data_IF_151142847704
#
_entry.id   IF_151142847704
#
_cell.length_a   1.000
_cell.length_b   1.000
_cell.length_c   1.000
_cell.angle_alpha   90.00
_cell.angle_beta   90.00
_cell.angle_gamma   90.00
#
_symmetry.space_group_name_H-M   'P 1'
#
loop_
_entity.id
_entity.type
_entity.pdbx_description
1 polymer ?
#
# COMPACT_ATOMS: atom_id res chain seq x y z
N UNK A 1 13.49 -62.93 -72.67
CA UNK A 1 12.13 -63.04 -72.38
C UNK A 1 11.37 -63.04 -71.31
N UNK A 2 10.58 -61.98 -70.68
CA UNK A 2 9.99 -60.60 -70.96
C UNK A 2 10.49 -59.45 -70.09
N UNK A 3 10.61 -58.22 -70.61
CA UNK A 3 10.29 -57.12 -71.09
C UNK A 3 9.08 -56.79 -70.40
N UNK A 4 8.88 -55.60 -69.53
CA UNK A 4 8.59 -54.17 -70.08
C UNK A 4 8.72 -53.32 -68.72
N UNK A 5 9.49 -52.33 -68.51
CA UNK A 5 9.34 -50.82 -68.79
C UNK A 5 8.84 -50.03 -67.90
N UNK A 6 8.48 -48.91 -67.38
CA UNK A 6 8.87 -47.19 -68.05
C UNK A 6 8.66 -46.77 -66.61
N UNK A 7 8.95 -45.40 -65.93
CA UNK A 7 10.00 -44.34 -66.81
C UNK A 7 9.68 -43.33 -65.22
N UNK A 8 10.83 -42.70 -65.69
CA UNK A 8 11.31 -41.55 -64.67
C UNK A 8 10.54 -40.43 -63.60
N UNK A 9 10.97 -39.76 -62.57
CA UNK A 9 11.88 -39.01 -63.02
C UNK A 9 12.77 -38.05 -61.70
N UNK A 10 13.63 -37.51 -62.45
CA UNK A 10 14.56 -37.30 -61.33
C UNK A 10 14.18 -35.78 -60.74
N UNK A 11 14.66 -35.58 -59.40
CA UNK A 11 15.88 -34.31 -59.39
C UNK A 11 15.84 -34.04 -58.27
N UNK A 12 17.35 -34.14 -58.04
CA UNK A 12 18.38 -33.41 -57.26
C UNK A 12 18.44 -31.75 -56.84
N UNK A 13 18.23 -31.53 -55.51
CA UNK A 13 18.98 -30.03 -55.33
C UNK A 13 18.79 -29.44 -53.54
N UNK A 14 19.77 -29.69 -53.15
CA UNK A 14 20.16 -28.92 -51.88
C UNK A 14 20.11 -27.47 -52.10
N UNK A 15 19.70 -26.78 -51.29
CA UNK A 15 19.88 -25.09 -50.74
C UNK A 15 19.71 -24.79 -49.62
N UNK A 16 20.87 -24.04 -49.54
CA UNK A 16 21.40 -23.25 -48.43
C UNK A 16 21.01 -21.93 -48.03
N UNK A 17 19.82 -21.28 -47.56
CA UNK A 17 20.35 -19.86 -47.09
C UNK A 17 19.17 -19.11 -47.49
N UNK A 18 18.12 -18.67 -46.45
CA UNK A 18 17.86 -17.34 -46.93
C UNK A 18 17.04 -16.99 -45.34
N UNK A 19 17.53 -15.52 -44.78
CA UNK A 19 16.99 -14.42 -43.72
C UNK A 19 15.36 -14.51 -44.37
N UNK A 20 14.64 -14.53 -43.86
CA UNK A 20 13.53 -14.34 -43.97
C UNK A 20 12.88 -13.37 -42.80
N UNK A 21 13.14 -12.39 -42.32
CA UNK A 21 12.40 -11.36 -41.51
C UNK A 21 10.64 -11.48 -42.19
N UNK A 22 9.38 -11.67 -41.49
CA UNK A 22 8.44 -11.36 -41.70
C UNK A 22 7.47 -10.91 -40.74
N UNK A 23 7.53 -9.59 -40.83
CA UNK A 23 6.67 -8.59 -40.65
C UNK A 23 4.47 -8.99 -40.47
N UNK A 24 4.24 -9.43 -39.45
CA UNK A 24 2.63 -9.79 -39.49
C UNK A 24 1.79 -10.06 -38.25
N UNK A 25 1.69 -8.86 -37.89
CA UNK A 25 0.22 -8.92 -36.75
C UNK A 25 -0.82 -10.23 -37.11
N UNK A 26 -1.19 -11.25 -35.99
CA UNK A 26 -1.86 -11.83 -35.89
C UNK A 26 -2.08 -12.07 -34.44
N UNK A 27 -3.39 -11.49 -34.70
CA UNK A 27 -3.81 -11.88 -33.15
C UNK A 27 -4.11 -13.74 -32.25
N UNK A 28 -3.03 -13.68 -31.73
CA UNK A 28 -3.41 -14.77 -30.67
C UNK A 28 -3.86 -14.61 -29.64
N UNK A 29 -4.51 -14.24 -28.98
CA UNK A 29 -5.22 -14.51 -27.78
C UNK A 29 -5.40 -16.39 -27.80
N UNK A 30 -4.64 -16.78 -26.83
CA UNK A 30 -5.03 -17.55 -25.74
C UNK A 30 -3.56 -17.97 -25.58
N UNK A 31 -3.08 -17.43 -24.00
CA UNK A 31 -2.71 -18.73 -23.10
C UNK A 31 -3.59 -17.81 -21.90
N UNK A 32 -4.37 -18.26 -21.08
CA UNK A 32 -4.69 -18.50 -19.41
C UNK A 32 -3.02 -17.99 -19.39
N UNK A 33 -2.95 -16.55 -18.67
CA UNK A 33 -2.47 -15.61 -18.01
C UNK A 33 -2.24 -16.43 -16.97
N UNK A 34 -1.46 -17.80 -16.84
CA UNK A 34 -1.42 -18.48 -15.08
C UNK A 34 0.03 -17.91 -14.77
N UNK A 35 -0.57 -16.92 -13.76
CA UNK A 35 -0.05 -16.08 -12.71
C UNK A 35 0.43 -17.07 -11.68
N UNK A 36 2.06 -17.48 -11.64
CA UNK A 36 2.59 -18.62 -11.26
C UNK A 36 3.80 -18.09 -9.93
N UNK A 37 3.82 -17.14 -9.57
CA UNK A 37 4.15 -16.01 -8.32
C UNK A 37 2.75 -15.68 -7.51
N UNK A 38 3.17 -15.23 -6.22
CA UNK A 38 2.38 -14.59 -5.38
C UNK A 38 2.01 -13.19 -6.00
N UNK A 39 0.26 -12.51 -5.70
CA UNK A 39 0.29 -11.69 -5.96
C UNK A 39 -0.18 -10.39 -4.82
N UNK A 40 -0.81 -9.17 -4.85
CA UNK A 40 -1.16 -7.96 -4.05
C UNK A 40 -2.35 -8.02 -4.78
N UNK A 41 -3.48 -8.73 -3.72
CA UNK A 41 -4.62 -9.13 -4.09
C UNK A 41 -5.99 -8.26 -3.59
N UNK A 42 -4.70 -7.17 -2.09
CA UNK A 42 -5.69 -5.92 -1.79
C UNK A 42 -5.44 -5.24 -0.42
N UNK A 43 -5.10 -4.03 -0.76
CA UNK A 43 -4.52 -3.11 -0.20
C UNK A 43 -5.73 -1.84 0.64
N UNK A 44 -5.77 -2.08 1.88
CA UNK A 44 -6.90 -1.43 2.63
C UNK A 44 -5.47 -0.29 3.52
N UNK A 45 -5.88 1.35 3.07
CA UNK A 45 -4.95 1.95 3.25
C UNK A 45 -5.79 3.33 3.88
N UNK A 46 -6.79 3.33 3.65
CA UNK A 46 -8.17 4.36 3.72
C UNK A 46 -8.47 4.82 5.23
N UNK A 47 -8.11 3.49 5.86
CA UNK A 47 -8.74 3.56 7.15
C UNK A 47 -10.45 3.72 7.57
N UNK A 48 -10.78 4.08 8.51
CA UNK A 48 -12.30 4.58 8.86
C UNK A 48 -12.05 5.89 9.43
N UNK A 49 -13.36 6.15 9.73
CA UNK A 49 -13.79 7.73 10.12
C UNK A 49 -14.20 7.41 11.09
N UNK A 50 -13.84 7.92 12.56
CA UNK A 50 -13.95 8.34 13.76
C UNK A 50 -14.96 9.69 13.60
N UNK A 51 -16.47 9.91 14.22
CA UNK A 51 -16.65 11.11 14.37
C UNK A 51 -17.32 10.85 15.72
N UNK A 52 -16.87 12.45 16.38
CA UNK A 52 -17.09 12.71 17.76
C UNK A 52 -17.90 14.13 17.50
N UNK A 53 -19.18 13.98 18.77
CA UNK A 53 -20.46 15.14 19.05
C UNK A 53 -20.25 15.29 20.14
N UNK A 54 -19.65 16.44 21.09
CA UNK A 54 -19.16 16.34 22.31
C UNK A 54 -20.62 16.86 23.04
N UNK A 55 -20.80 16.55 24.54
CA UNK A 55 -22.15 16.36 25.34
C UNK A 55 -21.84 17.83 25.93
N UNK A 56 -20.79 18.49 25.54
CA UNK A 56 -21.02 20.36 26.76
C UNK A 56 -20.04 21.37 25.37
N UNK A 57 -20.63 22.26 25.26
CA UNK A 57 -20.06 23.24 24.22
C UNK A 57 -18.46 23.17 25.05
N UNK A 58 -17.44 22.76 24.43
CA UNK A 58 -16.13 22.59 24.64
C UNK A 58 -15.36 24.13 24.35
N UNK A 59 -15.14 24.99 24.71
CA UNK A 59 -13.95 26.29 24.62
C UNK A 59 -12.90 26.20 24.36
N UNK A 60 -12.85 25.19 25.16
CA UNK A 60 -10.55 24.78 25.22
C UNK A 60 -10.23 24.97 23.62
N UNK A 61 -9.40 25.11 23.27
CA UNK A 61 -7.97 24.90 22.32
C UNK A 61 -8.26 23.55 22.06
N UNK A 62 -9.09 23.17 20.99
CA UNK A 62 -9.15 21.91 19.87
C UNK A 62 -7.48 21.85 19.93
N UNK A 63 -6.18 20.70 20.54
CA UNK A 63 -5.32 20.22 19.19
C UNK A 63 -6.40 19.17 18.62
N UNK A 64 -6.44 19.64 16.48
CA UNK A 64 -6.30 18.62 16.20
C UNK A 64 -5.62 17.50 16.66
N UNK A 65 -5.58 15.95 16.82
CA UNK A 65 -4.75 14.85 17.42
C UNK A 65 -3.98 15.08 15.95
N UNK A 66 -2.59 15.06 16.02
CA UNK A 66 -1.67 15.05 14.68
C UNK A 66 -1.66 13.62 14.46
N UNK A 67 -1.89 13.39 13.62
CA UNK A 67 -1.61 12.33 12.77
C UNK A 67 -2.42 11.19 12.74
N UNK A 68 -3.00 10.33 12.56
CA UNK A 68 -3.20 8.95 12.31
C UNK A 68 -1.54 8.44 12.41
N UNK A 69 -0.95 7.92 13.15
CA UNK A 69 0.28 7.77 13.56
C UNK A 69 0.61 7.12 14.90
N UNK A 70 0.30 5.65 15.33
CA UNK A 70 0.51 5.10 16.21
C UNK A 70 -0.03 5.43 17.78
N UNK A 71 -0.23 4.57 17.95
CA UNK A 71 -0.89 5.09 19.78
C UNK A 71 0.85 5.44 20.60
N UNK A 72 1.23 6.78 20.27
CA UNK A 72 2.04 7.15 21.11
C UNK A 72 3.33 7.18 19.88
N UNK A 73 3.58 8.88 19.96
CA UNK A 73 4.95 9.74 19.56
C UNK A 73 5.30 11.02 19.57
N UNK A 74 5.57 11.95 20.18
CA UNK A 74 5.46 13.14 20.58
C UNK A 74 6.08 14.11 19.59
N UNK A 75 4.99 14.57 19.22
CA UNK A 75 5.63 16.43 18.14
C UNK A 75 5.32 17.08 19.25
N UNK A 76 5.85 17.94 19.79
CA UNK A 76 5.76 19.61 20.17
C UNK A 76 5.49 20.08 19.04
N UNK A 77 4.27 21.15 18.83
CA UNK A 77 3.92 22.17 18.34
C UNK A 77 4.06 23.34 18.81
N UNK A 78 4.69 24.45 19.49
CA UNK A 78 4.94 25.34 19.53
C UNK A 78 4.33 26.37 18.86
N UNK A 79 3.72 27.70 19.09
CA UNK A 79 3.07 29.05 18.62
C UNK A 79 1.79 28.75 17.75
N UNK A 80 1.52 30.60 17.80
CA UNK A 80 1.14 31.20 19.17
C UNK A 80 -0.36 31.81 18.94
N UNK A 81 -0.95 32.14 20.14
CA UNK A 81 -2.08 32.88 20.30
C UNK A 81 -2.19 33.94 19.81
N UNK A 82 -3.31 34.65 18.82
CA UNK A 82 -3.59 36.05 18.30
C UNK A 82 -4.99 35.87 19.12
N UNK A 83 -5.41 36.75 20.20
CA UNK A 83 -6.32 37.40 21.05
C UNK A 83 -6.77 38.77 20.43
N UNK A 84 -8.00 38.74 19.82
CA UNK A 84 -8.79 39.48 19.22
C UNK A 84 -10.16 39.82 20.14
N UNK A 85 -10.18 40.70 21.34
CA UNK A 85 -11.09 41.25 21.79
C UNK A 85 -12.06 42.27 20.59
N UNK A 86 -13.31 42.08 20.42
CA UNK A 86 -14.48 43.49 20.98
C UNK A 86 -16.21 42.83 21.23
N UNK A 87 -16.81 43.32 21.94
CA UNK A 87 -18.45 43.11 22.10
C UNK A 87 -18.95 43.85 21.32
N UNK A 88 -20.22 43.32 21.05
CA UNK A 88 -21.86 43.23 19.74
C UNK A 88 -22.80 42.44 20.57
N UNK A 89 -23.24 43.08 21.41
CA UNK A 89 -24.73 42.46 22.13
C UNK A 89 -25.96 42.66 21.10
N UNK A 90 -26.31 41.72 20.51
CA UNK A 90 -27.39 41.87 19.83
C UNK A 90 -28.27 40.13 19.79
N UNK A 91 -29.15 40.64 21.04
CA UNK A 91 -30.56 39.39 21.27
C UNK A 91 -30.82 38.93 20.01
N UNK A 92 -30.63 37.65 19.87
CA UNK A 92 -31.17 36.47 18.37
C UNK A 92 -31.45 35.17 19.12
N UNK A 93 -33.22 34.94 18.61
CA UNK A 93 -33.40 34.17 19.07
C UNK A 93 -32.55 32.49 18.82
N UNK A 94 -32.58 31.36 19.92
CA UNK A 94 -32.07 30.76 19.79
C UNK A 94 -32.01 29.75 18.48
N UNK A 95 -30.87 30.09 17.48
CA UNK A 95 -31.03 28.69 16.89
C UNK A 95 -30.62 27.61 17.50
N UNK A 96 -31.01 26.47 17.30
CA UNK A 96 -30.54 25.51 18.01
C UNK A 96 -29.30 25.59 17.34
N UNK A 97 -27.97 25.42 18.45
CA UNK A 97 -26.50 25.08 17.63
C UNK A 97 -26.60 23.90 17.68
N UNK A 98 -26.14 23.86 15.65
CA UNK A 98 -26.07 21.91 15.78
C UNK A 98 -24.76 21.52 16.32
N UNK A 99 -25.03 20.60 16.61
CA UNK A 99 -24.00 20.20 18.17
C UNK A 99 -22.78 20.24 16.84
N UNK A 100 -21.90 20.74 17.20
CA UNK A 100 -20.55 20.37 16.16
C UNK A 100 -19.66 19.11 16.05
N UNK A 101 -20.09 18.59 15.28
CA UNK A 101 -19.29 17.18 14.86
C UNK A 101 -17.68 17.34 14.41
N UNK A 102 -16.71 16.61 14.83
CA UNK A 102 -15.22 16.65 14.71
C UNK A 102 -15.20 14.89 13.70
N UNK A 103 -14.55 15.17 13.17
CA UNK A 103 -14.05 14.12 11.99
C UNK A 103 -12.53 13.47 12.15
N UNK A 104 -12.43 12.07 12.71
CA UNK A 104 -10.62 11.67 12.65
C UNK A 104 -10.84 10.86 11.64
N UNK A 105 -9.78 10.46 10.96
CA UNK A 105 -9.16 9.22 9.94
C UNK A 105 -8.62 8.36 10.84
N UNK A 106 -8.78 7.16 11.31
CA UNK A 106 -8.51 6.54 11.61
C UNK A 106 -7.63 5.46 10.41
N UNK A 107 -6.39 5.11 10.75
CA UNK A 107 -5.60 3.89 9.61
C UNK A 107 -4.34 3.39 10.53
N UNK A 108 -4.76 2.85 11.35
CA UNK A 108 -4.38 1.71 12.69
C UNK A 108 -4.67 0.74 11.87
N UNK A 109 -6.30 0.19 10.96
CA UNK A 109 -6.67 -0.79 10.62
C UNK A 109 -5.79 -1.42 9.45
N UNK A 110 -5.01 -0.18 9.06
CA UNK A 110 -4.49 -0.60 7.55
C UNK A 110 -3.94 -2.41 7.45
N UNK A 111 -4.45 -2.88 6.27
CA UNK A 111 -3.71 -4.19 5.94
C UNK A 111 -3.56 -4.20 4.03
N UNK A 112 -2.62 -5.35 3.96
CA UNK A 112 -1.97 -5.94 2.64
C UNK A 112 -2.60 -7.29 2.57
N UNK A 113 -3.40 -7.73 1.64
CA UNK A 113 -3.24 -9.59 1.45
C UNK A 113 -2.58 -9.82 0.29
N UNK A 114 -1.62 -10.68 0.57
CA UNK A 114 -1.43 -11.61 -0.91
C UNK A 114 -2.06 -13.08 -1.14
N UNK A 115 -2.07 -13.28 -2.62
CA UNK A 115 -2.96 -14.49 -2.52
C UNK A 115 -1.77 -15.07 -3.78
N UNK A 116 -1.70 -16.83 -3.44
CA UNK A 116 -0.98 -17.70 -4.10
C UNK A 116 -2.06 -17.71 -5.50
N UNK A 117 -2.47 -17.35 -6.94
CA UNK A 117 -2.75 -18.31 -7.70
C UNK A 117 -2.07 -19.01 -8.40
N UNK A 118 -1.19 -19.24 -7.91
CA UNK A 118 0.27 -20.67 -8.94
C UNK A 118 -0.98 -22.20 -8.31
N UNK A 119 -0.58 -23.02 -9.26
CA UNK A 119 -0.98 -24.34 -9.05
C UNK A 119 -0.09 -25.10 -7.56
N UNK A 120 1.07 -24.38 -6.98
CA UNK A 120 2.57 -25.22 -6.11
C UNK A 120 2.29 -23.69 -4.88
N UNK A 121 3.16 -24.66 -3.96
CA UNK A 121 3.06 -23.89 -2.74
C UNK A 121 4.39 -22.91 -2.86
N UNK A 122 4.14 -21.75 -2.70
CA UNK A 122 5.06 -20.96 -2.94
C UNK A 122 5.77 -20.46 -1.57
N UNK A 123 6.79 -19.58 -0.97
CA UNK A 123 7.24 -19.41 0.33
C UNK A 123 7.39 -17.59 0.21
N UNK A 124 6.96 -17.56 1.86
CA UNK A 124 7.17 -16.03 2.07
C UNK A 124 8.45 -15.51 2.56
N UNK A 125 9.29 -16.51 2.66
CA UNK A 125 10.51 -16.44 3.27
C UNK A 125 12.00 -15.71 2.32
N UNK A 126 12.25 -15.04 2.72
CA UNK A 126 13.42 -13.85 2.21
C UNK A 126 12.46 -12.88 0.71
N UNK A 127 11.21 -12.82 1.46
CA UNK A 127 10.21 -11.73 0.14
C UNK A 127 10.72 -10.42 1.60
N UNK A 128 10.12 -9.63 0.91
CA UNK A 128 9.81 -8.42 1.65
C UNK A 128 8.89 -7.24 1.22
N UNK A 129 8.00 -6.51 1.80
CA UNK A 129 7.10 -5.46 1.38
C UNK A 129 7.93 -4.32 1.13
N UNK A 130 7.94 -3.84 0.14
CA UNK A 130 8.58 -2.52 0.05
C UNK A 130 7.39 -0.98 -0.50
N UNK A 131 7.77 0.21 -0.33
CA UNK A 131 7.49 1.20 -0.31
C UNK A 131 8.43 2.05 -1.52
N UNK A 132 7.85 2.35 -2.59
CA UNK A 132 8.91 3.01 -3.53
C UNK A 132 9.30 4.11 -3.28
N UNK A 133 10.68 5.00 -3.38
CA UNK A 133 11.26 6.51 -2.78
C UNK A 133 10.32 7.72 -3.61
N UNK A 134 9.68 7.59 -4.30
CA UNK A 134 8.90 8.00 -5.52
C UNK A 134 7.41 8.23 -5.39
N UNK A 135 7.08 9.63 -4.47
CA UNK A 135 5.80 10.27 -3.85
C UNK A 135 5.48 10.02 -5.30
N UNK A 136 4.18 9.56 -6.34
CA UNK A 136 3.48 9.85 -7.18
C UNK A 136 3.03 10.88 -7.50
N UNK A 137 2.62 11.90 -6.25
CA UNK A 137 2.38 13.01 -6.85
C UNK A 137 3.12 14.49 -6.91
N UNK A 138 4.73 14.06 -7.13
CA UNK A 138 5.22 15.03 -7.48
C UNK A 138 6.18 14.25 -8.63
N UNK A 139 6.33 14.94 -9.09
CA UNK A 139 7.85 15.46 -9.94
C UNK A 139 8.76 15.29 -9.96
N UNK A 140 10.02 14.41 -10.57
CA UNK A 140 10.99 14.92 -9.82
C UNK A 140 12.21 14.85 -11.00
N UNK A 141 12.85 16.24 -11.46
CA UNK A 141 13.46 16.39 -12.57
C UNK A 141 14.77 16.06 -11.74
N UNK A 142 15.78 14.76 -12.49
CA UNK A 142 16.97 13.97 -12.12
C UNK A 142 18.16 14.36 -12.79
N UNK A 143 18.75 14.79 -11.83
CA UNK A 143 20.64 14.87 -12.56
C UNK A 143 20.77 13.82 -13.77
N UNK A 144 21.56 14.46 -14.51
CA UNK A 144 22.03 13.24 -15.67
C UNK A 144 22.63 11.40 -14.93
N UNK A 145 21.92 10.24 -15.45
CA UNK A 145 22.53 9.38 -14.76
C UNK A 145 21.88 8.65 -13.42
N UNK A 146 21.23 9.57 -13.28
CA UNK A 146 20.08 9.69 -11.60
C UNK A 146 18.87 9.11 -11.73
N UNK A 147 18.06 9.02 -12.93
CA UNK A 147 16.97 9.09 -13.02
C UNK A 147 17.07 7.16 -13.30
N UNK A 148 16.81 6.57 -12.05
CA UNK A 148 15.99 5.23 -11.81
C UNK A 148 15.13 4.57 -12.64
N UNK A 149 14.11 5.60 -12.43
CA UNK A 149 12.94 4.39 -13.23
C UNK A 149 12.53 3.49 -13.71
N UNK A 150 13.53 3.59 -15.01
CA UNK A 150 13.53 2.37 -16.20
C UNK A 150 14.94 1.68 -15.71
N UNK A 151 14.95 1.79 -14.46
CA UNK A 151 16.74 0.79 -14.28
C UNK A 151 16.61 -0.20 -13.79
N UNK A 152 15.93 0.40 -12.16
CA UNK A 152 15.26 -0.40 -11.08
C UNK A 152 14.59 0.13 -10.32
N UNK A 153 13.59 -0.76 -9.45
CA UNK A 153 12.59 -0.54 -8.54
C UNK A 153 13.17 -0.01 -7.40
N UNK A 154 13.14 1.88 -7.44
CA UNK A 154 14.05 2.62 -6.07
C UNK A 154 13.18 2.66 -4.93
N UNK A 155 13.70 1.91 -4.03
CA UNK A 155 12.93 1.58 -2.86
C UNK A 155 13.38 2.45 -1.58
N UNK A 156 12.60 3.08 -0.55
CA UNK A 156 12.11 3.68 0.67
C UNK A 156 12.28 3.19 1.74
N UNK A 157 11.16 2.17 2.40
CA UNK A 157 10.87 1.20 3.19
C UNK A 157 11.63 -0.28 2.91
N UNK A 158 11.59 -0.76 3.90
CA UNK A 158 11.68 -2.17 3.57
C UNK A 158 11.87 -3.28 4.59
N UNK A 159 10.54 -3.81 4.92
CA UNK A 159 9.75 -4.90 5.61
C UNK A 159 9.70 -6.53 5.40
N UNK A 160 10.78 -6.94 5.89
CA UNK A 160 10.80 -8.47 5.61
C UNK A 160 10.32 -9.40 6.28
N UNK A 161 9.38 -10.27 5.42
CA UNK A 161 8.95 -11.55 6.58
C UNK A 161 10.25 -12.32 7.04
N UNK A 162 9.76 -13.17 8.13
CA UNK A 162 10.68 -13.88 9.01
C UNK A 162 10.73 -15.55 8.23
N UNK A 163 11.60 -15.73 8.61
CA UNK A 163 12.09 -17.78 8.34
C UNK A 163 13.05 -17.47 7.67
N UNK A 164 13.31 -19.26 7.46
CA UNK A 164 14.60 -19.53 6.65
C UNK A 164 14.61 -20.36 5.76
N UNK A 165 13.77 -19.74 4.69
CA UNK A 165 13.72 -20.84 3.40
C UNK A 165 12.32 -21.42 3.18
N UNK A 166 11.81 -22.01 3.88
CA UNK A 166 10.16 -23.15 4.20
C UNK A 166 9.03 -23.25 5.39
N UNK A 167 9.41 -21.84 6.05
CA UNK A 167 8.71 -21.47 7.15
C UNK A 167 7.62 -20.93 7.10
N UNK A 168 7.06 -20.58 6.13
CA UNK A 168 5.93 -19.78 5.75
C UNK A 168 5.49 -19.65 4.42
N UNK A 169 5.27 -21.38 4.11
CA UNK A 169 4.34 -21.95 2.86
C UNK A 169 3.19 -20.63 2.48
N UNK A 170 2.92 -20.97 1.68
CA UNK A 170 1.64 -20.17 0.95
C UNK A 170 1.01 -21.21 -0.05
N UNK A 171 -0.39 -21.83 0.18
CA UNK A 171 -0.64 -23.12 -0.55
C UNK A 171 -1.22 -22.52 -2.16
N UNK A 172 -1.98 -23.06 -2.84
CA UNK A 172 -2.59 -22.50 -3.70
C UNK A 172 -3.71 -22.02 -3.53
N UNK A 173 -4.47 -21.15 -3.61
CA UNK A 173 -5.40 -20.39 -3.50
C UNK A 173 -5.50 -20.04 -1.89
N UNK A 174 -4.68 -19.61 -1.01
CA UNK A 174 -4.46 -19.05 0.04
C UNK A 174 -3.93 -17.86 -0.36
N UNK A 175 -5.32 -16.98 0.65
CA UNK A 175 -4.79 -15.74 0.99
C UNK A 175 -3.90 -15.48 2.13
N UNK A 176 -3.11 -14.54 1.88
CA UNK A 176 -2.39 -14.17 3.77
C UNK A 176 -2.32 -12.70 4.15
N UNK A 177 -3.19 -12.60 4.94
CA UNK A 177 -3.34 -11.23 5.27
C UNK A 177 -1.89 -10.23 6.48
N UNK A 178 -1.75 -9.73 6.26
CA UNK A 178 -0.91 -8.61 7.16
C UNK A 178 -1.09 -7.09 7.50
N UNK A 179 -0.75 -7.24 8.65
CA UNK A 179 -1.92 -5.62 9.23
C UNK A 179 -0.60 -5.15 9.57
N UNK A 180 -1.27 -3.71 10.20
CA UNK A 180 -0.60 -2.91 10.97
C UNK A 180 -0.40 -3.24 12.05
N UNK A 181 -1.18 -3.74 12.80
CA UNK A 181 -1.59 -3.82 14.08
C UNK A 181 -2.42 -4.98 14.77
N UNK A 182 -1.96 -6.22 14.93
CA UNK A 182 -2.81 -7.41 14.50
C UNK A 182 -3.98 -7.67 16.06
N UNK A 183 -4.83 -6.48 16.41
CA UNK A 183 -6.00 -5.85 17.51
C UNK A 183 -7.40 -5.95 16.98
N UNK A 184 -7.87 -6.29 17.85
CA UNK A 184 -9.55 -6.05 17.51
C UNK A 184 -9.40 -4.17 17.80
N UNK A 185 -9.33 -3.58 16.59
CA UNK A 185 -9.68 -2.15 17.12
C UNK A 185 -10.55 -1.12 17.23
N UNK A 186 -11.64 -1.98 17.03
CA UNK A 186 -12.87 -1.11 17.80
C UNK A 186 -12.84 -1.45 19.32
N UNK A 187 -12.17 -2.74 19.77
CA UNK A 187 -12.22 -2.95 21.40
C UNK A 187 -11.12 -2.24 22.19
N UNK A 188 -10.01 -2.21 20.94
CA UNK A 188 -8.59 -1.14 21.37
C UNK A 188 -9.13 0.22 21.30
N UNK A 189 -9.47 0.97 20.24
CA UNK A 189 -10.11 2.44 20.55
C UNK A 189 -11.15 2.31 21.55
N UNK A 190 -12.07 1.26 22.12
CA UNK A 190 -13.13 1.54 23.07
C UNK A 190 -12.33 1.86 24.35
N UNK A 191 -11.17 0.82 25.00
CA UNK A 191 -10.71 1.06 25.47
C UNK A 191 -9.71 2.13 26.07
N UNK A 192 -8.90 2.25 25.19
CA UNK A 192 -8.35 4.07 25.16
C UNK A 192 -9.49 4.91 25.52
N UNK A 193 -10.65 5.16 24.92
CA UNK A 193 -11.71 6.10 25.50
C UNK A 193 -11.96 5.76 27.06
N UNK A 194 -12.14 4.67 27.42
CA UNK A 194 -12.12 4.36 28.94
C UNK A 194 -11.05 4.92 29.93
N UNK A 195 -10.09 4.56 29.33
CA UNK A 195 -8.72 4.92 30.25
C UNK A 195 -8.21 5.75 29.98
N UNK A 196 -9.09 7.03 29.06
CA UNK A 196 -8.50 8.12 29.67
C UNK A 196 -9.98 9.00 30.18
N UNK A 197 -10.78 8.33 30.46
CA UNK A 197 -12.56 9.31 31.11
C UNK A 197 -13.03 10.06 30.05
N UNK A 198 -13.14 9.69 28.21
CA UNK A 198 -14.05 10.00 27.35
C UNK A 198 -15.61 9.16 27.49
N UNK A 199 -16.24 9.99 26.92
CA UNK A 199 -17.73 9.86 26.93
C UNK A 199 -18.10 8.81 25.52
N UNK A 200 -18.10 7.56 25.65
CA UNK A 200 -17.89 6.54 24.24
C UNK A 200 -19.55 7.13 23.44
N UNK A 201 -20.44 7.56 24.14
CA UNK A 201 -21.75 7.69 23.05
C UNK A 201 -21.60 9.21 22.76
N UNK A 202 -20.68 9.86 22.86
CA UNK A 202 -19.97 10.85 21.73
C UNK A 202 -19.47 10.47 20.44
N UNK A 203 -18.92 9.13 20.21
CA UNK A 203 -18.43 8.92 19.66
C UNK A 203 -19.72 7.69 18.24
N UNK A 204 -19.30 7.92 17.11
CA UNK A 204 -19.82 6.99 16.08
C UNK A 204 -18.47 6.42 14.77
N UNK A 205 -18.99 5.22 14.59
CA UNK A 205 -17.59 4.86 13.35
C UNK A 205 -17.07 3.51 13.83
N UNK A 206 -16.67 3.35 15.50
CA UNK A 206 -15.92 2.68 16.42
C UNK A 206 -16.43 1.25 15.69
N UNK A 207 -17.80 1.12 15.87
CA UNK A 207 -18.22 -0.08 14.81
C UNK A 207 -17.86 -0.69 14.13
N UNK A 208 -17.11 0.11 13.34
CA UNK A 208 -16.36 -0.18 11.90
C UNK A 208 -15.21 -0.48 11.40
N UNK A 209 -14.59 0.19 12.65
CA UNK A 209 -13.17 -0.51 12.77
C UNK A 209 -13.04 -1.99 12.76
N UNK A 210 -11.76 -2.41 12.20
CA UNK A 210 -11.31 -4.11 11.71
C UNK A 210 -11.02 -4.88 12.91
N UNK A 211 -11.81 -6.34 12.79
CA UNK A 211 -10.70 -6.66 13.75
C UNK A 211 -9.79 -7.98 13.14
N UNK A 212 -8.85 -7.22 13.20
CA UNK A 212 -7.49 -7.53 13.01
C UNK A 212 -6.69 -8.99 13.73
N UNK A 213 -7.13 -9.00 14.63
CA UNK A 213 -6.58 -10.05 15.89
C UNK A 213 -6.38 -11.47 15.42
N UNK A 214 -6.92 -11.53 14.39
CA UNK A 214 -6.32 -13.07 13.51
C UNK A 214 -5.60 -12.98 12.17
N UNK A 215 -5.03 -11.62 11.91
CA UNK A 215 -3.92 -12.14 10.40
C UNK A 215 -3.18 -12.82 10.82
N UNK A 216 -2.15 -12.94 9.97
CA UNK A 216 -0.68 -13.78 9.63
C UNK A 216 0.43 -13.53 9.79
N UNK A 217 0.20 -11.86 9.64
CA UNK A 217 1.38 -11.38 10.26
C UNK A 217 1.26 -10.05 10.55
N UNK A 218 2.12 -8.94 11.43
CA UNK A 218 2.04 -7.80 11.84
C UNK A 218 3.16 -6.72 11.13
N UNK A 219 2.96 -5.55 10.69
CA UNK A 219 4.32 -5.08 10.66
C UNK A 219 4.55 -3.60 12.09
N UNK A 220 3.52 -3.66 12.55
CA UNK A 220 3.92 -2.90 13.76
C UNK A 220 4.99 -3.28 14.77
N UNK A 221 6.13 -2.42 15.16
CA UNK A 221 7.08 -3.00 15.73
C UNK A 221 7.18 -3.50 17.16
N UNK A 222 7.93 -4.56 17.25
CA UNK A 222 7.58 -5.47 18.21
C UNK A 222 7.65 -4.78 19.50
N UNK A 223 8.30 -4.29 19.91
CA UNK A 223 8.20 -2.80 21.19
C UNK A 223 7.09 -2.28 21.36
N UNK A 224 6.08 -2.05 19.87
CA UNK A 224 4.90 -1.58 20.22
C UNK A 224 4.20 -1.93 21.41
N UNK A 225 3.37 -1.34 22.34
CA UNK A 225 2.25 -1.88 23.28
C UNK A 225 1.50 -2.13 22.95
N UNK A 226 0.98 -2.33 21.43
CA UNK A 226 -0.21 -2.76 20.97
C UNK A 226 0.17 -4.26 20.15
N UNK A 227 1.54 -5.02 20.05
CA UNK A 227 2.17 -5.61 19.00
C UNK A 227 1.18 -6.88 19.80
N UNK A 228 1.03 -7.97 19.09
CA UNK A 228 0.28 -9.35 19.31
C UNK A 228 1.35 -10.11 19.06
N UNK A 229 2.24 -11.01 20.52
CA UNK A 229 2.72 -11.77 20.28
C UNK A 229 2.47 -12.94 19.77
N UNK A 230 1.35 -13.34 19.30
CA UNK A 230 1.26 -14.35 18.66
C UNK A 230 0.98 -14.30 17.25
N UNK A 231 1.38 -12.95 16.87
CA UNK A 231 1.43 -13.00 15.37
C UNK A 231 2.74 -13.16 15.14
N UNK A 232 3.11 -13.07 14.18
CA UNK A 232 4.58 -13.05 13.81
C UNK A 232 4.63 -11.55 12.60
N UNK A 233 5.98 -10.80 13.44
CA UNK A 233 5.68 -9.42 12.77
C UNK A 233 6.82 -9.45 11.71
N UNK A 234 6.60 -8.38 10.45
CA UNK A 234 7.40 -7.98 9.56
C UNK A 234 8.38 -7.13 10.48
N UNK A 235 9.59 -7.40 9.77
CA UNK A 235 10.87 -6.69 10.28
C UNK A 235 11.07 -6.08 10.02
N UNK A 236 11.59 -4.39 9.95
CA UNK A 236 12.56 -3.81 8.95
C UNK A 236 13.84 -4.03 8.91
N UNK A 237 13.99 -4.03 7.23
CA UNK A 237 15.83 -4.19 6.87
C UNK A 237 16.76 -3.75 7.96
N UNK A 238 16.33 -2.61 8.10
CA UNK A 238 17.35 -1.89 9.34
C UNK A 238 16.27 -0.88 10.00
N UNK A 239 16.61 -0.09 11.30
CA UNK A 239 15.60 0.53 11.98
C UNK A 239 14.91 1.81 11.29
N UNK A 240 16.11 2.71 10.65
CA UNK A 240 15.48 3.66 9.57
C UNK A 240 14.51 3.30 8.29
N UNK A 241 14.36 2.46 7.80
CA UNK A 241 14.08 1.68 6.75
C UNK A 241 12.40 1.23 7.28
N UNK A 242 11.93 1.18 7.88
CA UNK A 242 10.20 0.93 8.73
C UNK A 242 9.31 1.64 7.63
N UNK A 243 7.97 1.56 7.28
CA UNK A 243 7.10 2.18 6.95
C UNK A 243 6.44 1.98 8.47
N UNK A 244 5.50 2.99 8.95
CA UNK A 244 4.35 2.89 9.85
C UNK A 244 2.69 2.65 9.34
N UNK A 245 2.41 3.55 8.07
CA UNK A 245 1.67 3.04 7.54
C UNK A 245 1.91 3.25 6.25
N UNK A 246 0.78 2.68 5.34
CA UNK A 246 0.33 2.69 3.84
C UNK A 246 -0.11 4.18 3.25
N UNK A 247 1.28 5.13 3.18
CA UNK A 247 0.72 6.41 2.64
C UNK A 247 -0.06 6.18 1.18
N UNK A 248 -1.53 7.44 1.18
CA UNK A 248 -2.30 7.43 0.12
C UNK A 248 -2.03 7.72 -1.15
N UNK A 249 -0.07 7.79 -1.26
CA UNK A 249 0.51 8.19 -3.05
C UNK A 249 1.56 7.58 -2.61
N UNK A 250 2.04 6.50 -2.91
CA UNK A 250 3.37 5.32 -3.36
C UNK A 250 2.80 4.30 -3.95
N UNK A 251 4.66 4.05 -4.46
CA UNK A 251 4.48 2.41 -4.82
C UNK A 251 4.40 1.52 -3.95
N UNK A 252 4.39 0.22 -3.97
CA UNK A 252 4.00 -0.79 -3.38
C UNK A 252 4.24 -2.01 -3.89
N UNK A 253 5.37 -2.58 -2.94
CA UNK A 253 5.46 -3.92 -4.07
C UNK A 253 6.24 -4.92 -3.32
N UNK A 254 5.56 -6.14 -3.93
CA UNK A 254 6.30 -7.53 -3.37
C UNK A 254 7.58 -7.77 -3.54
N UNK A 255 8.56 -7.94 -3.12
CA UNK A 255 10.00 -8.36 -3.63
C UNK A 255 10.61 -9.88 -3.50
N UNK A 256 11.22 -10.22 -3.86
CA UNK A 256 12.50 -11.41 -3.43
C UNK A 256 13.54 -10.73 -3.05
N UNK A 257 14.50 -10.19 -1.84
CA UNK A 257 15.79 -9.63 -1.64
C UNK A 257 16.64 -9.97 -2.30
N UNK A 258 17.21 -9.71 -3.15
CA UNK A 258 18.93 -9.68 -3.38
C UNK A 258 19.86 -10.10 -2.73
N UNK A 259 19.84 -9.38 -1.57
CA UNK A 259 20.67 -9.83 0.02
C UNK A 259 20.26 -10.32 1.05
N UNK A 260 21.05 -10.26 1.97
CA UNK A 260 20.33 -11.04 3.64
C UNK A 260 20.40 -9.70 4.35
N UNK A 261 19.65 -9.83 5.23
CA UNK A 261 19.92 -8.43 6.07
C UNK A 261 21.17 -8.05 6.78
N UNK A 262 21.60 -9.08 7.14
CA UNK A 262 23.44 -8.83 7.59
C UNK A 262 23.88 -8.30 6.68
N UNK A 263 24.34 -9.20 5.54
CA UNK A 263 24.35 -8.40 4.12
C UNK A 263 24.44 -6.46 3.68
N UNK A 264 23.09 -6.67 3.73
CA UNK A 264 22.43 -5.17 3.58
C UNK A 264 23.28 -4.15 4.95
N UNK A 265 22.88 -4.24 6.01
CA UNK A 265 23.72 -3.69 6.81
C UNK A 265 25.00 -3.07 6.80
N UNK A 266 26.04 -4.02 6.28
CA UNK A 266 27.05 -3.73 5.69
C UNK A 266 27.31 -2.80 4.35
N UNK A 267 26.47 -2.28 3.56
CA UNK A 267 26.56 -1.73 2.94
C UNK A 267 25.16 -0.20 3.40
N UNK A 268 24.22 -0.39 4.64
CA UNK A 268 23.69 0.51 5.06
C UNK A 268 25.26 1.56 5.88
N UNK A 269 25.98 0.66 6.25
CA UNK A 269 27.37 1.30 6.56
C UNK A 269 28.07 2.79 6.19
N UNK A 270 27.90 2.07 4.72
CA UNK A 270 28.60 3.00 3.99
C UNK A 270 27.99 4.25 3.33
N UNK A 271 28.26 5.28 3.19
CA UNK A 271 28.14 6.52 2.30
C UNK A 271 27.98 7.24 1.61
N UNK A 272 26.16 7.02 0.66
CA UNK A 272 26.34 6.72 -0.27
C UNK A 272 26.44 7.75 -1.40
N UNK A 273 26.63 8.80 -0.70
CA UNK A 273 26.87 10.01 -2.07
C UNK A 273 28.52 9.65 -1.99
N UNK A 274 29.18 9.53 -1.20
CA UNK A 274 30.82 9.18 -1.34
C UNK A 274 31.28 8.12 -2.16
N UNK A 275 30.04 7.07 -2.00
CA UNK A 275 30.37 5.74 -3.18
C UNK A 275 29.84 6.21 -4.38
N UNK A 276 28.90 7.17 -5.00
CA UNK A 276 28.86 7.64 -6.06
C UNK A 276 29.87 8.39 -6.75
N UNK A 277 30.33 9.52 -5.88
CA UNK A 277 31.65 10.01 -6.49
C UNK A 277 32.88 8.89 -6.36
N UNK A 278 32.75 8.08 -5.65
CA UNK A 278 34.04 6.87 -5.55
C UNK A 278 33.54 5.96 -7.01
N UNK A 279 32.48 6.12 -7.27
CA UNK A 279 31.66 4.42 -8.34
C UNK A 279 32.28 3.36 -7.51
N UNK A 280 31.80 3.55 -6.56
CA UNK A 280 31.42 1.99 -5.86
C UNK A 280 30.35 1.28 -5.45
N UNK A 281 30.14 0.16 -6.16
CA UNK A 281 29.25 -0.33 -6.61
C UNK A 281 28.65 -0.91 -4.89
N UNK A 282 27.32 -0.27 -5.10
CA UNK A 282 26.71 -0.60 -3.72
C UNK A 282 24.97 -0.18 -3.85
N UNK A 283 24.12 -1.39 -3.31
CA UNK A 283 22.60 -0.87 -3.81
C UNK A 283 21.93 0.14 -2.83
N UNK A 284 22.83 0.66 -2.55
CA UNK A 284 22.12 2.14 -1.92
C UNK A 284 22.72 3.31 -2.74
N UNK A 285 21.72 3.97 -3.47
CA UNK A 285 22.27 5.20 -4.18
C UNK A 285 22.07 6.62 -4.01
N UNK A 286 22.57 7.39 -4.10
CA UNK A 286 22.52 8.80 -3.58
C UNK A 286 22.10 9.51 -5.10
N UNK A 287 20.56 10.21 -4.99
CA UNK A 287 20.03 10.39 -6.45
C UNK A 287 20.36 11.78 -5.88
N UNK A 288 20.73 12.66 -7.03
CA UNK A 288 20.66 14.13 -7.34
C UNK A 288 19.21 14.11 -8.36
N UNK A 289 18.64 15.52 -7.63
CA UNK A 289 17.65 16.12 -8.64
C UNK A 289 18.46 17.75 -8.21
N UNK A 290 17.45 18.44 -10.26
CA UNK A 290 17.70 19.36 -10.28
C UNK A 290 16.98 20.36 -10.28
N UNK A 291 15.12 20.11 -9.76
CA UNK A 291 14.67 21.10 -9.59
C UNK A 291 14.99 21.72 -7.75
N UNK A 292 14.66 22.62 -7.71
CA UNK A 292 15.03 23.81 -6.43
C UNK A 292 14.25 23.74 -5.73
N UNK A 293 12.80 23.00 -5.62
CA UNK A 293 12.08 22.55 -4.45
C UNK A 293 11.99 21.39 -3.63
N UNK A 294 13.13 20.37 -4.05
CA UNK A 294 13.33 18.98 -3.48
C UNK A 294 14.84 18.92 -3.16
N UNK A 295 15.14 18.23 -2.05
CA UNK A 295 16.45 18.05 -1.76
C UNK A 295 16.97 16.62 -2.47
N UNK A 296 18.28 16.43 -2.57
CA UNK A 296 18.83 15.14 -3.06
C UNK A 296 18.43 13.79 -1.86
N UNK A 297 18.32 12.91 -2.35
CA UNK A 297 17.76 11.71 -1.40
C UNK A 297 18.47 10.15 -2.09
N UNK A 298 17.91 9.36 -0.88
CA UNK A 298 18.60 7.69 -0.93
C UNK A 298 17.78 6.81 -1.59
N UNK A 299 17.90 6.50 -2.50
CA UNK A 299 17.18 5.11 -3.28
C UNK A 299 17.92 3.63 -3.12
N UNK A 300 17.10 2.62 -2.58
CA UNK A 300 17.64 1.43 -2.35
C UNK A 300 17.31 0.27 -3.69
N UNK A 301 18.76 -0.15 -4.52
CA UNK A 301 17.81 -0.61 -5.86
C UNK A 301 17.96 -2.12 -5.81
N UNK A 302 16.13 -2.37 -5.89
CA UNK A 302 16.21 -3.76 -6.29
C UNK A 302 15.81 -4.09 -7.74
N UNK A 303 16.41 -4.67 -8.13
CA UNK A 303 16.29 -5.20 -9.64
C UNK A 303 15.23 -5.57 -10.14
N UNK A 304 14.96 -5.08 -11.32
CA UNK A 304 13.34 -5.60 -11.60
C UNK A 304 12.84 -7.21 -11.75
N UNK A 305 14.05 -8.02 -12.23
CA UNK A 305 13.71 -9.35 -11.81
C UNK A 305 13.25 -9.97 -10.74
N UNK A 306 13.51 -8.67 -9.46
CA UNK A 306 13.41 -9.52 -8.00
C UNK A 306 11.70 -8.98 -7.58
N UNK A 307 11.37 -8.32 -8.28
CA UNK A 307 9.95 -7.98 -8.20
C UNK A 307 9.03 -8.75 -8.48
N UNK A 308 8.44 -9.17 -7.38
CA UNK A 308 7.34 -9.87 -7.82
C UNK A 308 5.87 -9.76 -8.28
N UNK A 309 5.60 -8.51 -7.93
CA UNK A 309 4.34 -8.10 -7.88
C UNK A 309 4.24 -6.67 -7.19
N UNK A 310 3.48 -5.37 -8.15
CA UNK A 310 3.58 -4.15 -7.54
C UNK A 310 2.53 -2.98 -8.25
N UNK A 311 2.42 -2.46 -7.21
CA UNK A 311 1.21 -1.17 -7.43
C UNK A 311 1.26 0.12 -7.58
N UNK A 312 0.63 1.10 -7.47
CA UNK A 312 0.96 2.00 -7.37
C UNK A 312 -0.69 3.67 -6.96
N UNK A 313 -0.54 3.44 -5.88
CA UNK A 313 -1.68 4.11 -5.24
C UNK A 313 -1.29 5.90 -5.19
N UNK A 314 -2.24 6.36 -5.81
CA UNK A 314 -2.42 7.70 -5.63
C UNK A 314 -3.98 8.20 -5.75
N UNK A 315 -4.08 9.45 -5.29
CA UNK A 315 -5.39 10.30 -5.69
C UNK A 315 -5.53 10.39 -6.80
N UNK A 316 -6.87 10.36 -7.83
CA UNK A 316 -7.33 10.03 -9.07
C UNK A 316 -6.67 11.08 -9.77
N UNK A 317 -6.53 12.38 -9.04
CA UNK A 317 -6.29 13.57 -9.84
C UNK A 317 -4.82 14.14 -9.67
N UNK A 318 -3.91 13.86 -8.54
CA UNK A 318 -2.96 13.89 -8.17
C UNK A 318 -1.92 13.53 -8.59
N UNK A 319 -1.63 12.32 -9.63
CA UNK A 319 -0.59 11.66 -10.16
C UNK A 319 -0.30 12.46 -11.19
N UNK A 320 1.43 12.42 -10.60
CA UNK A 320 2.02 13.47 -11.73
C UNK A 320 3.21 12.60 -12.75
N UNK A 321 4.38 11.52 -11.40
CA UNK A 321 5.06 10.81 -11.96
C UNK A 321 4.77 9.10 -11.84
N UNK A 322 5.09 8.66 -12.70
CA UNK A 322 5.29 6.78 -12.11
C UNK A 322 6.81 6.49 -11.56
N UNK A 323 6.09 6.47 -10.54
CA UNK A 323 7.37 5.08 -9.44
C UNK A 323 8.44 4.52 -9.95
N UNK A 324 7.83 3.41 -10.92
CA UNK A 324 8.42 2.60 -11.62
C UNK A 324 8.32 2.24 -12.86
N UNK A 325 9.09 1.76 -13.98
CA UNK A 325 8.63 1.25 -15.20
C UNK A 325 7.49 0.23 -15.13
N UNK A 326 7.69 -0.25 -13.76
CA UNK A 326 6.90 -2.44 -14.16
C UNK A 326 5.28 -1.44 -13.96
N UNK A 327 3.97 -0.69 -13.74
CA UNK A 327 3.37 -0.27 -13.09
C UNK A 327 3.04 0.67 -14.18
N UNK A 328 2.36 0.12 -14.80
CA UNK A 328 2.01 0.94 -15.96
C UNK A 328 0.37 2.21 -15.65
N UNK A 329 -0.07 1.96 -14.61
CA UNK A 329 -1.21 3.11 -13.96
C UNK A 329 -0.64 3.32 -12.70
N UNK A 330 -2.12 3.29 -11.95
CA UNK A 330 -2.56 3.83 -10.50
C UNK A 330 -3.71 3.74 -10.14
N UNK A 331 -3.91 3.60 -8.83
CA UNK A 331 -5.64 3.72 -8.90
C UNK A 331 -5.53 4.23 -7.37
N UNK A 332 -6.18 4.90 -6.64
CA UNK A 332 -6.64 5.31 -5.32
C UNK A 332 -7.90 5.28 -4.95
N UNK A 333 -8.36 5.10 -3.68
CA UNK A 333 -9.87 4.97 -3.20
C UNK A 333 -10.41 7.14 -3.44
N UNK A 334 -9.46 8.11 -3.27
CA UNK A 334 -9.64 9.47 -3.28
C UNK A 334 -9.60 9.84 -4.70
N UNK A 335 -10.15 10.94 -4.70
CA UNK A 335 -9.66 11.83 -6.16
C UNK A 335 -8.76 12.42 -5.60
N UNK A 336 -8.46 13.65 -4.45
CA UNK A 336 -7.73 14.36 -4.20
C UNK A 336 -7.14 14.01 -2.68
N UNK A 337 -5.76 14.65 -1.73
CA UNK A 337 -5.30 14.21 -0.89
C UNK A 337 -6.53 14.07 0.35
N UNK A 338 -6.53 13.31 1.26
CA UNK A 338 -7.29 13.31 1.78
C UNK A 338 -7.35 14.48 2.99
N UNK A 339 -6.24 15.45 3.13
CA UNK A 339 -6.30 16.40 3.76
C UNK A 339 -7.62 17.32 3.30
N UNK A 340 -7.13 17.46 1.70
CA UNK A 340 -8.25 18.38 1.19
C UNK A 340 -9.90 18.02 1.66
N UNK A 341 -10.45 17.03 1.88
CA UNK A 341 -11.78 16.85 1.81
C UNK A 341 -12.57 17.01 3.10
N UNK A 342 -13.52 18.09 2.89
CA UNK A 342 -14.69 17.85 3.76
C UNK A 342 -15.00 16.74 4.59
N UNK A 343 -15.91 17.25 5.26
CA UNK A 343 -15.92 15.91 6.28
C UNK A 343 -16.90 14.71 5.83
N UNK A 344 -18.10 15.32 4.99
CA UNK A 344 -18.81 14.61 4.23
C UNK A 344 -18.21 13.66 2.86
N UNK A 345 -16.61 14.32 2.29
CA UNK A 345 -16.46 13.66 1.01
C UNK A 345 -15.33 12.50 2.16
N UNK A 346 -14.94 12.76 3.26
CA UNK A 346 -14.13 12.25 3.59
C UNK A 346 -15.17 10.77 4.07
N UNK A 347 -15.85 10.47 4.67
CA UNK A 347 -16.73 9.24 4.75
C UNK A 347 -17.23 8.58 3.73
N UNK A 348 -17.17 9.20 2.39
CA UNK A 348 -17.16 8.52 1.22
C UNK A 348 -16.16 7.52 0.89
N UNK A 349 -14.92 7.99 1.54
CA UNK A 349 -13.60 7.02 0.98
C UNK A 349 -13.40 6.29 2.13
N UNK A 350 -13.93 6.70 3.05
CA UNK A 350 -13.11 5.76 4.01
C UNK A 350 -13.50 4.10 4.31
N UNK A 351 -13.26 3.30 4.70
CA UNK A 351 -13.94 1.87 4.63
C UNK A 351 -13.96 0.80 3.46
N UNK A 352 -13.25 2.28 2.52
CA UNK A 352 -12.88 1.25 1.30
C UNK A 352 -11.02 0.80 1.06
N UNK A 353 -11.49 -0.07 -0.21
CA UNK A 353 -9.78 -0.65 -0.25
C UNK A 353 -9.64 -0.55 -1.78
N UNK A 354 -8.29 -0.77 -2.08
CA UNK A 354 -7.96 -1.18 -3.34
C UNK A 354 -7.80 -3.27 -4.11
N UNK A 355 -9.05 -3.35 -4.50
CA UNK A 355 -8.95 -4.90 -4.69
C UNK A 355 -8.61 -5.22 -6.15
N UNK A 356 -8.07 -6.26 -5.86
CA UNK A 356 -7.48 -6.79 -7.64
C UNK A 356 -8.66 -7.59 -8.23
N UNK A 357 -8.85 -7.31 -9.68
CA UNK A 357 -10.05 -7.43 -10.04
C UNK A 357 -10.25 -9.19 -10.49
N UNK A 358 -11.22 -9.69 -10.44
CA UNK A 358 -11.32 -10.86 -10.70
C UNK A 358 -12.20 -11.33 -12.34
N UNK A 359 -11.72 -12.01 -13.20
CA UNK A 359 -12.47 -11.97 -14.34
C UNK A 359 -13.23 -12.82 -14.32
N UNK A 360 -13.75 -14.06 -13.56
CA UNK A 360 -14.19 -14.81 -13.61
C UNK A 360 -13.21 -16.47 -13.78
N UNK A 361 -11.99 -16.17 -13.95
CA UNK A 361 -11.29 -17.34 -13.97
C UNK A 361 -9.83 -17.22 -13.36
N UNK A 362 -9.56 -15.88 -13.19
CA UNK A 362 -8.53 -15.71 -12.45
C UNK A 362 -8.19 -14.41 -11.65
N UNK A 363 -7.58 -13.71 -10.87
CA UNK A 363 -6.99 -12.37 -10.89
C UNK A 363 -6.23 -11.72 -12.02
N UNK A 364 -6.66 -10.53 -12.33
CA UNK A 364 -6.37 -9.77 -13.61
C UNK A 364 -4.60 -9.22 -12.96
N UNK A 365 -3.76 -9.41 -13.91
CA UNK A 365 -2.74 -8.67 -13.46
C UNK A 365 -1.82 -8.60 -15.08
N UNK A 366 -2.16 -7.31 -15.65
CA UNK A 366 -1.29 -6.53 -16.46
C UNK A 366 -0.22 -5.70 -16.36
N UNK A 367 0.32 -5.86 -15.20
CA UNK A 367 1.52 -4.72 -14.62
C UNK A 367 1.05 -3.16 -14.79
N UNK A 368 -0.74 -3.10 -14.52
CA UNK A 368 -1.36 -2.03 -14.91
C UNK A 368 -2.35 -1.73 -13.39
N UNK A 369 -1.89 -1.00 -12.52
CA UNK A 369 -2.81 -1.24 -11.29
C UNK A 369 -4.60 -0.67 -11.68
N UNK A 370 -4.24 0.54 -12.66
CA UNK A 370 -5.38 0.68 -13.18
C UNK A 370 -5.93 -0.03 -13.86
N UNK A 371 -6.26 -1.21 -14.80
CA UNK A 371 -6.84 -2.19 -15.28
C UNK A 371 -6.83 -3.33 -14.33
N UNK A 372 -5.52 -3.14 -12.95
CA UNK A 372 -5.83 -4.14 -12.59
C UNK A 372 -6.67 -4.62 -11.50
N UNK A 373 -7.46 -3.48 -10.37
CA UNK A 373 -7.63 -3.06 -9.18
C UNK A 373 -9.09 -2.15 -9.47
N UNK A 374 -9.70 -2.57 -8.24
CA UNK A 374 -11.26 -1.87 -8.60
C UNK A 374 -10.93 -0.84 -7.35
N UNK A 375 -11.90 -0.22 -6.40
CA UNK A 375 -12.03 0.46 -5.72
C UNK A 375 -13.70 -0.11 -5.01
N UNK A 376 -13.36 -0.60 -3.68
CA UNK A 376 -14.40 -1.68 -3.09
C UNK A 376 -14.59 -1.52 -1.70
N UNK A 377 -15.37 -1.44 -0.89
CA UNK A 377 -15.31 -1.58 0.80
C UNK A 377 -14.65 -3.05 0.96
N UNK A 378 -13.92 -2.78 2.05
CA UNK A 378 -12.42 -3.61 2.75
C UNK A 378 -13.33 -4.63 2.55
N UNK A 379 -12.63 -6.02 2.56
CA UNK A 379 -12.54 -7.41 2.51
C UNK A 379 -12.76 -7.81 3.63
N UNK A 380 -12.05 -7.35 4.78
CA UNK A 380 -12.33 -7.54 5.79
C UNK A 380 -13.27 -7.06 6.60
N UNK A 381 -14.29 -6.13 6.41
CA UNK A 381 -15.02 -4.79 6.71
C UNK A 381 -15.70 -6.17 7.83
N UNK A 382 -16.18 -5.45 9.05
CA UNK A 382 -17.37 -6.09 9.76
C UNK A 382 -18.43 -6.74 8.77
N UNK A 383 -19.54 -7.98 9.17
CA UNK A 383 -20.45 -7.83 8.65
C UNK A 383 -21.50 -6.83 9.22
N UNK A 384 -22.63 -6.09 8.31
CA UNK A 384 -23.33 -4.93 8.83
C UNK A 384 -24.10 -6.10 10.19
N UNK A 385 -24.65 -5.27 10.97
CA UNK A 385 -24.85 -5.89 11.98
C UNK A 385 -26.25 -5.93 11.34
N UNK A 386 -27.36 -7.30 11.40
CA UNK A 386 -28.70 -7.36 10.95
C UNK A 386 -29.23 -6.24 11.66
N UNK A 387 -30.25 -5.13 10.69
CA UNK A 387 -30.82 -4.19 11.29
C UNK A 387 -31.54 -5.09 12.30
N UNK A 388 -31.36 -4.48 13.88
CA UNK A 388 -32.27 -5.09 14.96
C UNK A 388 -33.82 -4.73 14.86
N UNK A 389 -34.57 -5.43 14.48
CA UNK A 389 -35.56 -5.89 14.43
C UNK A 389 -36.38 -4.49 15.16
N UNK A 390 -37.23 -3.27 14.85
CA UNK A 390 -37.74 -2.14 15.35
C UNK A 390 -38.73 -2.91 16.51
N UNK A 391 -38.26 -2.11 17.17
CA UNK A 391 -39.46 -2.46 18.87
C UNK A 391 -40.50 -2.30 18.33
N UNK A 392 -41.39 -2.98 18.85
CA UNK A 392 -43.04 -2.63 18.33
C UNK A 392 -43.18 -1.84 19.57
N UNK A 393 -43.80 -0.87 19.23
CA UNK A 393 -44.27 0.06 19.92
C UNK A 393 -44.86 -0.55 21.35
N UNK A 394 -44.63 0.01 22.54
CA UNK A 394 -45.51 -0.81 23.78
C UNK A 394 -46.96 -0.22 23.28
N UNK A 395 -47.91 -1.21 23.39
CA UNK A 395 -49.40 -0.83 23.75
C UNK A 395 -49.96 -0.55 24.81
#
# INVERSE_FOLDING_TARGET
MNKIFYSLLALLALGLGSCQRETGLTNVQTSETTTDHLIIKEVFYAGHAMIRTPSTSYDGGYTPFPGGGGYGDDTDSDSPSEESTDPATTTSTRAASLAKRFYTRVDNDQYITIYNPSKQTLYLDSLAIVTNQIDPRIIFEFAPGDNFVNSYYGVNSIMCFPGKGHDFPVKPGQTIVIVNHAVDHAKDYEKYLDDNGENLKEYEGIDQFLDLSKADFEWSPSTDKNNNPNVPDLTPITPNRAFSTISEAVGLALVRLPWSPATFAEFAKRNPEADKKAKVKNPIHYINVTNTDFADFVAVEIPFGKVIDCMTICPRRRFLMKPSKLDKGFLGVAEENFSTYNNENLLKVMGLSLQRKFDGKGFVDTDNTTLDFEVKPASLSRPKAADKPAEKPAK
#
